data_IF_587355969976
#
_entry.id   IF_587355969976
#
_cell.length_a   1.000
_cell.length_b   1.000
_cell.length_c   1.000
_cell.angle_alpha   90.00
_cell.angle_beta   90.00
_cell.angle_gamma   90.00
#
_symmetry.space_group_name_H-M   'P 1'
#
loop_
_entity.id
_entity.type
_entity.pdbx_description
1 polymer ?
#
# COMPACT_ATOMS: atom_id res chain seq x y z
N UNK A 1 -7.69 -6.49 6.77
CA UNK A 1 -6.76 -5.48 6.77
C UNK A 1 -6.95 -4.55 8.13
N UNK A 2 -5.51 -4.21 8.59
CA UNK A 2 -6.13 -3.05 9.39
C UNK A 2 -6.67 -1.64 9.25
N UNK A 3 -7.34 -0.95 10.74
CA UNK A 3 -7.59 0.12 10.07
C UNK A 3 -7.36 1.51 10.51
N UNK A 4 -7.00 2.11 10.25
CA UNK A 4 -6.36 3.56 11.11
C UNK A 4 -7.45 4.94 10.59
N UNK A 5 -7.78 5.64 11.83
CA UNK A 5 -8.44 7.00 11.26
C UNK A 5 -7.47 8.15 11.43
N UNK A 6 -8.07 8.94 10.71
CA UNK A 6 -7.32 10.44 10.15
C UNK A 6 -8.01 11.59 9.80
N UNK A 7 -7.82 12.20 10.70
CA UNK A 7 -8.67 14.02 10.66
C UNK A 7 -8.24 14.70 9.43
N UNK A 8 -8.82 14.89 8.51
CA UNK A 8 -8.39 15.87 7.43
C UNK A 8 -9.44 16.90 7.41
N UNK A 9 -8.79 18.21 6.92
CA UNK A 9 -9.48 19.28 6.49
C UNK A 9 -9.46 19.43 5.15
N UNK A 10 -11.11 20.19 4.73
CA UNK A 10 -11.04 20.15 2.97
C UNK A 10 -10.31 21.51 2.35
N UNK A 11 -9.91 21.04 1.63
CA UNK A 11 -9.52 22.48 0.68
C UNK A 11 -10.16 22.82 -0.81
N UNK A 12 -10.25 23.98 -0.35
CA UNK A 12 -11.36 25.08 -1.73
C UNK A 12 -9.61 25.31 -2.58
N UNK A 13 -8.59 25.85 -2.29
CA UNK A 13 -7.88 26.52 -3.19
C UNK A 13 -7.17 25.72 -3.93
N UNK A 14 -7.06 25.46 -4.97
CA UNK A 14 -6.23 24.20 -5.71
C UNK A 14 -5.34 25.05 -6.60
N UNK A 15 -3.89 24.81 -6.34
CA UNK A 15 -3.17 25.73 -6.78
C UNK A 15 -1.55 25.49 -6.41
N UNK A 16 -0.70 26.16 -7.24
CA UNK A 16 0.73 25.64 -6.80
C UNK A 16 1.25 26.65 -5.66
N UNK A 17 0.92 27.90 -5.65
CA UNK A 17 1.49 28.76 -4.25
C UNK A 17 0.67 28.10 -3.25
N UNK A 18 -0.60 27.53 -3.13
CA UNK A 18 -0.68 27.27 -1.95
C UNK A 18 -0.82 25.88 -1.73
N UNK A 19 -0.47 25.03 -2.17
CA UNK A 19 0.01 23.32 -1.88
C UNK A 19 1.93 23.94 -1.42
N UNK A 20 2.40 24.70 -2.03
CA UNK A 20 3.76 25.19 -0.82
C UNK A 20 3.51 25.66 0.00
N UNK A 21 2.51 26.93 0.58
CA UNK A 21 2.31 27.65 1.43
C UNK A 21 1.95 26.23 2.41
N UNK A 22 1.10 25.44 2.54
CA UNK A 22 0.83 24.20 3.34
C UNK A 22 1.59 23.31 3.26
N UNK A 23 2.60 22.78 2.89
CA UNK A 23 4.07 21.72 2.89
C UNK A 23 4.98 22.83 3.51
N UNK A 24 4.59 23.78 3.62
CA UNK A 24 5.85 24.76 4.68
C UNK A 24 5.32 24.79 5.90
N UNK A 25 4.11 25.15 6.01
CA UNK A 25 3.26 24.72 7.35
C UNK A 25 3.18 22.93 8.12
N UNK A 26 3.78 22.17 7.19
CA UNK A 26 3.86 20.71 7.97
C UNK A 26 2.64 19.93 7.77
N UNK A 27 1.59 20.22 6.66
CA UNK A 27 0.64 19.92 5.77
C UNK A 27 0.62 19.10 4.58
N UNK A 28 0.50 18.40 4.25
CA UNK A 28 0.11 17.48 2.53
C UNK A 28 -1.44 17.57 2.12
N UNK A 29 -0.92 18.20 1.27
CA UNK A 29 -1.92 18.37 0.26
C UNK A 29 -2.69 16.84 -0.59
N UNK A 30 -3.52 16.29 -0.15
CA UNK A 30 -4.53 15.53 -1.05
C UNK A 30 -5.30 15.34 -1.74
N UNK A 31 -5.62 14.35 -2.47
CA UNK A 31 -6.90 14.40 -2.85
C UNK A 31 -7.84 12.89 -2.43
N UNK A 32 -8.84 12.85 -2.68
CA UNK A 32 -9.75 11.43 -2.22
C UNK A 32 -10.68 11.06 -3.36
N UNK A 33 -10.72 9.99 -4.26
CA UNK A 33 -11.28 9.96 -5.46
C UNK A 33 -11.60 8.54 -5.52
N UNK A 34 -13.02 8.22 -6.65
CA UNK A 34 -13.23 6.80 -6.77
C UNK A 34 -15.08 6.58 -6.18
N UNK A 35 -15.40 7.97 -5.77
CA UNK A 35 -16.68 8.48 -5.18
C UNK A 35 -17.19 9.13 -6.16
N UNK A 36 -18.39 9.98 -5.96
CA UNK A 36 -19.47 10.37 -6.85
C UNK A 36 -18.54 12.21 -6.92
N UNK A 37 -17.81 12.36 -6.02
CA UNK A 37 -17.18 13.74 -6.44
C UNK A 37 -15.62 13.65 -5.58
N UNK A 38 -14.68 14.27 -6.27
CA UNK A 38 -13.03 14.55 -6.40
C UNK A 38 -13.11 15.25 -5.08
N UNK A 39 -12.08 15.02 -3.90
CA UNK A 39 -12.67 15.75 -2.36
C UNK A 39 -10.62 16.25 -2.48
N UNK A 40 -10.71 17.24 -2.83
CA UNK A 40 -9.26 17.69 -2.16
C UNK A 40 -9.40 18.18 -0.76
N UNK A 41 -7.98 17.52 0.03
CA UNK A 41 -8.11 17.96 1.42
C UNK A 41 -6.65 18.12 1.79
N UNK A 42 -6.03 18.51 3.58
CA UNK A 42 -5.09 18.01 3.48
C UNK A 42 -4.83 17.40 5.32
N UNK A 43 -3.59 16.53 5.48
CA UNK A 43 -3.16 16.25 6.16
C UNK A 43 -2.00 16.43 6.73
N UNK A 44 -1.89 16.48 8.01
CA UNK A 44 -0.64 16.42 8.68
C UNK A 44 0.35 15.65 8.45
N UNK A 45 1.69 16.02 8.12
CA UNK A 45 2.68 15.06 7.58
C UNK A 45 3.20 13.89 8.66
N UNK A 46 2.77 14.24 10.00
CA UNK A 46 3.05 13.58 11.18
C UNK A 46 2.31 12.26 11.27
N UNK A 47 0.46 12.68 10.51
CA UNK A 47 -0.11 11.06 10.38
C UNK A 47 -0.02 10.25 9.48
N UNK A 48 0.61 10.53 8.18
CA UNK A 48 1.56 9.70 7.87
C UNK A 48 2.54 8.62 8.08
N UNK A 49 3.09 8.81 9.14
CA UNK A 49 3.80 8.32 9.86
C UNK A 49 3.31 7.13 10.55
N UNK A 50 2.05 6.58 10.64
CA UNK A 50 0.83 5.63 11.41
C UNK A 50 0.74 4.63 9.99
N UNK A 51 0.80 5.28 8.92
CA UNK A 51 0.43 3.98 7.28
C UNK A 51 1.48 4.36 6.48
N UNK A 52 2.44 4.87 6.77
CA UNK A 52 3.48 4.80 5.10
C UNK A 52 5.01 4.35 5.95
N UNK A 53 5.45 4.09 7.19
CA UNK A 53 6.66 3.63 7.67
C UNK A 53 6.67 1.92 8.07
N UNK A 54 5.51 1.09 7.59
CA UNK A 54 4.97 0.15 7.98
C UNK A 54 4.89 -0.58 6.67
N UNK A 55 5.40 -1.80 6.67
CA UNK A 55 5.32 -2.49 5.23
C UNK A 55 3.64 -2.76 4.87
N UNK A 56 2.84 -2.68 5.66
CA UNK A 56 1.49 -2.96 5.92
C UNK A 56 0.57 -2.01 5.12
N UNK A 57 -0.66 -2.89 4.68
CA UNK A 57 -1.36 -1.84 3.82
C UNK A 57 -2.75 -1.64 4.79
N UNK A 58 -3.07 -0.58 4.80
CA UNK A 58 -4.46 -0.27 5.70
C UNK A 58 -5.27 0.35 5.12
N UNK A 59 -6.78 0.01 5.46
CA UNK A 59 -7.57 0.82 5.41
C UNK A 59 -7.69 2.42 6.15
N UNK A 60 -7.94 3.17 5.57
CA UNK A 60 -7.57 4.30 5.97
C UNK A 60 -9.13 5.30 6.17
N UNK A 61 -9.71 5.46 7.92
CA UNK A 61 -10.86 6.37 7.37
C UNK A 61 -10.35 7.79 7.85
N UNK A 62 -10.84 8.38 6.71
CA UNK A 62 -10.69 10.33 6.84
C UNK A 62 -11.91 10.60 7.44
N UNK A 63 -11.95 11.36 8.20
CA UNK A 63 -12.70 12.30 8.96
C UNK A 63 -13.07 13.49 7.71
N UNK A 64 -13.67 13.91 7.13
CA UNK A 64 -13.80 14.98 6.72
C UNK A 64 -15.53 15.88 7.33
N UNK A 65 -15.24 17.44 7.35
CA UNK A 65 -16.18 17.68 7.98
C UNK A 65 -17.28 17.05 8.95
N UNK A 66 -16.94 16.18 9.36
CA UNK A 66 -18.17 15.46 10.30
C UNK A 66 -18.34 14.29 9.66
N UNK A 67 -18.19 13.97 8.70
CA UNK A 67 -18.23 12.78 7.89
C UNK A 67 -16.77 11.53 7.73
N UNK A 68 -17.13 10.40 8.05
CA UNK A 68 -16.10 9.36 8.08
C UNK A 68 -16.10 8.93 6.62
N UNK A 69 -15.40 8.70 5.48
CA UNK A 69 -15.05 7.56 4.89
C UNK A 69 -14.16 6.75 4.85
N UNK A 70 -14.18 5.64 4.25
CA UNK A 70 -13.16 4.46 4.25
C UNK A 70 -12.32 4.91 2.89
N UNK A 71 -11.24 4.36 3.27
CA UNK A 71 -9.90 5.13 1.82
C UNK A 71 -8.79 4.11 1.59
N UNK A 72 -8.52 3.44 1.17
CA UNK A 72 -7.27 3.29 0.94
C UNK A 72 -6.26 4.36 0.16
N UNK A 73 -4.91 4.12 0.44
CA UNK A 73 -4.04 4.90 -0.13
C UNK A 73 -3.00 4.14 -0.62
N UNK A 74 -3.40 4.86 -2.68
CA UNK A 74 -2.99 4.51 -3.58
C UNK A 74 -1.97 4.74 -3.96
N UNK A 75 -1.03 6.22 -4.00
CA UNK A 75 0.35 6.84 -4.31
C UNK A 75 0.65 7.70 -3.05
N UNK A 76 2.11 7.72 -3.11
CA UNK A 76 2.59 9.01 -2.32
C UNK A 76 3.80 9.42 -3.43
N UNK A 77 3.45 10.78 -2.91
CA UNK A 77 4.77 11.46 -3.77
C UNK A 77 5.92 12.13 -2.77
N UNK A 78 6.79 11.77 -2.89
CA UNK A 78 8.00 12.08 -1.90
C UNK A 78 9.32 13.41 -2.22
N UNK A 79 9.74 13.90 -1.85
CA UNK A 79 10.70 15.10 -2.22
C UNK A 79 11.85 14.26 -2.66
N UNK A 80 12.65 14.48 -3.75
CA UNK A 80 13.34 13.38 -3.74
C UNK A 80 14.81 13.31 -3.46
N UNK A 81 15.39 14.28 -2.59
CA UNK A 81 16.19 15.03 -1.53
C UNK A 81 15.96 15.29 0.18
N UNK A 82 14.77 15.04 0.22
CA UNK A 82 14.56 15.45 1.70
C UNK A 82 13.14 14.16 2.28
N UNK A 83 12.86 13.53 1.43
CA UNK A 83 12.25 12.51 1.56
C UNK A 83 10.66 13.13 2.13
N UNK A 84 10.36 14.58 2.13
CA UNK A 84 9.22 14.74 2.91
C UNK A 84 8.15 14.46 1.71
N UNK A 85 6.75 14.46 2.53
CA UNK A 85 5.34 13.79 1.21
C UNK A 85 4.93 15.48 0.80
N UNK A 86 5.08 15.33 -0.55
CA UNK A 86 4.77 16.51 -1.47
C UNK A 86 3.26 16.24 -1.84
N UNK A 87 2.44 14.66 -1.96
CA UNK A 87 1.18 14.33 -2.14
C UNK A 87 0.65 13.18 -2.02
N UNK A 88 -0.17 13.02 -1.23
CA UNK A 88 -0.98 11.56 -1.40
C UNK A 88 -2.53 11.82 -2.08
N UNK A 89 -2.49 10.05 -2.55
CA UNK A 89 -3.36 10.20 -3.17
C UNK A 89 -4.60 8.79 -2.40
N UNK A 90 -5.72 8.89 -1.97
CA UNK A 90 -6.68 8.37 -1.67
C UNK A 90 -7.73 7.87 -2.45
N UNK A 91 -7.57 6.50 -2.23
CA UNK A 91 -9.22 5.86 -3.14
C UNK A 91 -10.09 5.49 -1.78
N UNK A 92 -11.57 6.04 -2.30
CA UNK A 92 -12.59 5.80 -1.37
C UNK A 92 -13.06 4.26 -1.91
N UNK A 93 -13.02 3.53 -1.01
CA UNK A 93 -13.35 1.88 -1.01
C UNK A 93 -15.22 1.65 -0.19
N UNK A 94 -15.68 0.56 -1.53
CA UNK A 94 -16.89 0.64 -1.18
C UNK A 94 -17.14 -1.20 -1.31
N UNK A 95 -17.86 -1.17 -0.59
CA UNK A 95 -18.31 -2.86 -0.33
C UNK A 95 -18.66 -3.58 -1.16
N UNK A 96 -19.02 -2.67 -2.52
CA UNK A 96 -19.35 -3.72 -3.31
C UNK A 96 -18.85 -3.72 -5.01
N UNK A 97 -17.59 -2.92 -4.93
CA UNK A 97 -16.73 -2.77 -6.07
C UNK A 97 -15.37 -3.27 -5.76
N UNK A 98 -14.72 -4.44 -6.80
CA UNK A 98 -13.23 -4.73 -6.22
C UNK A 98 -12.38 -3.48 -6.31
N UNK A 99 -11.41 -3.39 -5.99
CA UNK A 99 -10.22 -2.72 -5.59
C UNK A 99 -8.86 -3.08 -5.84
N UNK A 100 -8.23 -2.63 -6.15
CA UNK A 100 -6.49 -2.81 -6.71
C UNK A 100 -5.79 -2.34 -5.39
N UNK A 101 -5.15 -3.18 -4.81
CA UNK A 101 -4.15 -2.71 -3.66
C UNK A 101 -2.60 -3.60 -3.92
N UNK A 102 -1.74 -2.84 -3.54
CA UNK A 102 -0.29 -3.85 -2.93
C UNK A 102 -0.34 -4.38 -1.55
N UNK A 103 -0.39 -5.58 -1.45
CA UNK A 103 -0.59 -6.01 -0.24
C UNK A 103 0.97 -7.24 -0.38
N UNK A 104 1.54 -6.67 0.88
CA UNK A 104 2.97 -6.63 1.21
C UNK A 104 3.43 -8.55 1.02
N UNK A 105 4.41 -9.22 1.09
CA UNK A 105 4.84 -10.40 0.95
C UNK A 105 5.40 -10.72 2.05
N UNK A 106 5.08 -11.62 2.92
CA UNK A 106 6.44 -11.98 3.39
C UNK A 106 6.55 -13.67 3.72
N UNK A 107 7.63 -14.05 3.61
CA UNK A 107 8.46 -15.25 3.89
C UNK A 107 8.51 -16.00 5.16
N UNK A 108 7.59 -17.22 5.18
CA UNK A 108 7.58 -18.00 6.17
C UNK A 108 8.31 -19.27 6.50
N UNK A 109 8.91 -19.57 7.40
CA UNK A 109 9.88 -21.00 7.66
C UNK A 109 11.41 -20.82 7.04
N UNK A 110 12.20 -21.95 7.39
CA UNK A 110 13.32 -21.49 6.96
C UNK A 110 13.86 -22.82 5.74
N UNK A 111 14.56 -21.93 4.87
CA UNK A 111 14.43 -22.58 3.50
C UNK A 111 16.03 -23.39 3.74
N UNK A 112 15.91 -24.51 3.55
CA UNK A 112 17.18 -25.55 3.31
C UNK A 112 18.40 -24.64 2.86
N UNK A 113 17.92 -24.20 1.34
CA UNK A 113 18.85 -23.64 0.46
C UNK A 113 19.92 -22.37 1.61
N UNK A 114 19.17 -21.56 2.36
CA UNK A 114 19.68 -20.56 3.13
C UNK A 114 20.37 -21.42 4.45
N UNK A 115 20.20 -21.95 5.04
CA UNK A 115 20.81 -22.70 5.72
C UNK A 115 22.05 -23.88 5.20
N UNK A 116 22.37 -23.92 3.56
CA UNK A 116 22.95 -24.47 3.04
C UNK A 116 24.25 -23.51 2.91
N UNK A 117 24.11 -22.57 3.06
CA UNK A 117 25.01 -21.01 2.63
C UNK A 117 24.67 -20.08 1.54
N UNK A 118 22.90 -20.23 1.10
CA UNK A 118 22.86 -19.65 -0.14
C UNK A 118 21.89 -18.03 0.78
N UNK A 119 21.55 -17.20 -0.22
CA UNK A 119 21.16 -15.76 0.39
C UNK A 119 19.93 -16.13 -0.38
N UNK A 120 18.57 -15.51 0.63
CA UNK A 120 17.16 -15.53 0.36
C UNK A 120 16.82 -13.77 -0.48
N UNK A 121 16.54 -13.82 -1.38
CA UNK A 121 16.64 -12.56 -1.95
C UNK A 121 15.15 -12.33 -2.95
N UNK A 122 14.38 -11.55 -1.75
CA UNK A 122 12.97 -11.14 -1.99
C UNK A 122 12.88 -10.34 -3.15
N UNK A 123 12.80 -10.41 -4.16
CA UNK A 123 12.53 -9.10 -5.23
C UNK A 123 11.27 -8.31 -5.10
N UNK A 124 9.98 -9.32 -5.22
CA UNK A 124 9.17 -8.00 -5.23
C UNK A 124 8.50 -8.25 -3.59
N UNK A 125 8.47 -6.98 -2.65
CA UNK A 125 8.38 -6.79 -1.52
C UNK A 125 6.68 -6.85 -1.28
N UNK A 126 5.96 -6.14 -2.30
CA UNK A 126 4.56 -6.16 -2.69
C UNK A 126 3.72 -6.47 -3.66
N UNK A 127 2.72 -7.58 -3.79
CA UNK A 127 2.26 -7.61 -4.94
C UNK A 127 0.95 -7.08 -5.35
N UNK A 128 0.30 -6.59 -6.57
CA UNK A 128 -0.54 -6.23 -6.85
C UNK A 128 -1.77 -6.75 -6.78
N UNK A 129 -2.82 -6.70 -6.19
CA UNK A 129 -4.06 -7.74 -6.33
C UNK A 129 -5.13 -7.30 -6.83
N UNK A 130 -6.05 -7.59 -7.11
CA UNK A 130 -7.92 -6.88 -7.13
C UNK A 130 -8.44 -7.89 -6.64
N UNK A 131 -8.88 -7.50 -5.53
CA UNK A 131 -10.43 -8.21 -4.91
C UNK A 131 -11.70 -7.16 -3.90
N UNK A 132 -12.28 -7.40 -3.44
CA UNK A 132 -13.17 -7.03 -2.53
C UNK A 132 -12.51 -6.39 -1.01
N UNK A 133 -12.87 -5.49 -1.01
CA UNK A 133 -11.63 -5.03 0.92
C UNK A 133 -11.60 -6.03 1.81
N UNK A 134 -13.25 -6.38 1.92
CA UNK A 134 -13.06 -7.67 3.13
C UNK A 134 -12.55 -8.89 2.59
N UNK A 135 -12.20 -9.18 1.36
CA UNK A 135 -11.71 -10.23 1.32
C UNK A 135 -9.93 -10.36 0.93
N UNK A 136 -9.35 -9.13 1.08
CA UNK A 136 -7.79 -8.45 1.15
C UNK A 136 -7.28 -8.98 2.26
N UNK A 137 -6.45 -10.06 2.79
CA UNK A 137 -5.70 -10.12 3.78
C UNK A 137 -4.39 -9.09 4.23
N UNK A 138 -4.16 -9.40 5.18
CA UNK A 138 -2.94 -8.29 5.60
C UNK A 138 -1.68 -8.39 5.04
N UNK A 139 -1.39 -9.44 5.19
CA UNK A 139 -0.17 -10.09 3.63
C UNK A 139 -0.51 -11.59 3.06
N UNK A 140 0.40 -11.90 2.14
CA UNK A 140 0.62 -12.95 1.49
C UNK A 140 1.65 -13.58 2.21
N UNK A 141 2.07 -14.67 3.05
CA UNK A 141 2.72 -16.03 3.32
C UNK A 141 2.87 -16.74 2.34
N UNK A 142 4.46 -16.80 2.33
CA UNK A 142 4.80 -17.73 0.95
C UNK A 142 5.99 -18.92 1.91
N UNK A 143 5.48 -19.60 2.03
CA UNK A 143 6.29 -21.09 2.77
C UNK A 143 7.86 -20.93 1.90
N UNK A 144 8.61 -20.96 2.31
CA UNK A 144 9.31 -21.11 1.62
C UNK A 144 10.68 -22.06 2.02
N UNK A 145 10.13 -23.47 3.21
CA UNK A 145 10.97 -24.63 3.69
C UNK A 145 10.97 -25.32 2.74
N UNK A 146 10.80 -25.19 1.58
CA UNK A 146 11.20 -26.32 0.63
C UNK A 146 12.00 -25.93 -0.45
N UNK A 147 12.72 -24.58 -0.26
CA UNK A 147 13.36 -24.19 -1.39
C UNK A 147 15.18 -24.57 -1.04
N UNK A 148 15.77 -24.70 -2.21
CA UNK A 148 17.02 -24.95 -2.12
C UNK A 148 17.68 -23.69 -3.27
N UNK A 149 18.92 -23.98 -3.00
CA UNK A 149 20.25 -23.08 -3.93
C UNK A 149 19.47 -23.04 -5.55
N UNK A 150 19.18 -21.99 -6.24
CA UNK A 150 19.03 -21.70 -7.29
C UNK A 150 17.01 -21.98 -7.38
N UNK A 151 16.37 -21.88 -6.34
CA UNK A 151 15.25 -21.97 -6.52
C UNK A 151 14.65 -20.71 -6.22
N UNK A 152 13.08 -20.61 -7.21
CA UNK A 152 12.52 -19.28 -7.61
C UNK A 152 11.08 -19.67 -7.20
N UNK A 153 10.37 -18.77 -6.64
CA UNK A 153 9.12 -18.73 -6.40
C UNK A 153 8.38 -17.59 -7.32
N UNK A 154 7.58 -18.06 -7.81
CA UNK A 154 6.68 -16.66 -8.97
C UNK A 154 4.96 -16.92 -8.40
N UNK A 155 4.82 -15.89 -9.39
CA UNK A 155 3.31 -14.75 -8.90
C UNK A 155 2.72 -16.48 -9.31
N UNK A 156 2.52 -17.47 -10.36
CA UNK A 156 2.07 -18.06 -10.66
C UNK A 156 1.68 -19.26 -9.88
N UNK A 157 2.99 -19.55 -8.84
CA UNK A 157 2.73 -20.89 -7.86
C UNK A 157 2.01 -20.15 -6.64
N UNK A 158 1.48 -19.00 -6.30
CA UNK A 158 0.75 -18.32 -5.32
C UNK A 158 -0.78 -18.51 -6.38
N UNK A 159 -1.27 -18.94 -4.47
CA UNK A 159 -2.82 -19.25 -4.69
C UNK A 159 -3.27 -18.12 -3.52
N UNK A 160 -4.41 -17.48 -3.71
CA UNK A 160 -4.85 -16.32 -2.67
C UNK A 160 -6.36 -16.26 -3.22
N UNK A 161 -7.03 -17.15 -2.28
CA UNK A 161 -8.66 -16.76 -2.66
C UNK A 161 -9.33 -15.88 -3.13
N UNK A 162 -10.22 -15.61 -3.65
CA UNK A 162 -11.15 -14.70 -3.84
C UNK A 162 -10.33 -13.27 -4.53
N UNK A 163 -8.88 -13.39 -4.52
CA UNK A 163 -7.81 -12.28 -5.19
C UNK A 163 -7.52 -12.71 -6.81
N UNK A 164 -7.57 -11.66 -7.34
CA UNK A 164 -6.22 -11.99 -8.77
C UNK A 164 -5.09 -11.26 -8.62
N UNK A 165 -4.28 -11.91 -9.11
CA UNK A 165 -2.85 -11.22 -8.96
C UNK A 165 -3.16 -10.42 -10.62
N UNK A 166 -2.56 -9.15 -10.54
CA UNK A 166 -2.50 -8.02 -11.92
C UNK A 166 -1.24 -7.91 -12.40
N UNK A 167 0.02 -8.35 -11.52
CA UNK A 167 0.99 -8.79 -11.81
C UNK A 167 1.07 -10.14 -12.62
N UNK A 168 2.26 -9.81 -13.69
CA UNK A 168 2.58 -11.28 -14.72
C UNK A 168 2.93 -12.77 -13.78
N UNK A 169 2.07 -13.47 -14.29
CA UNK A 169 2.80 -15.05 -13.70
C UNK A 169 3.86 -15.42 -13.49
N UNK A 170 4.72 -15.46 -14.05
CA UNK A 170 5.84 -15.42 -14.56
C UNK A 170 7.10 -14.61 -13.97
N UNK A 171 6.34 -13.41 -13.00
CA UNK A 171 7.72 -12.85 -12.23
C UNK A 171 7.91 -13.70 -11.31
N UNK A 172 9.19 -13.41 -10.88
CA UNK A 172 9.31 -14.01 -9.88
C UNK A 172 9.44 -13.33 -8.18
N UNK A 173 9.21 -13.38 -7.26
CA UNK A 173 8.84 -13.00 -6.51
C UNK A 173 9.50 -12.88 -5.36
N UNK A 174 10.38 -14.48 -5.41
CA UNK A 174 11.49 -14.75 -4.42
C UNK A 174 12.47 -15.53 -4.43
N UNK A 175 13.79 -15.85 -4.61
CA UNK A 175 14.29 -16.46 -4.63
C UNK A 175 15.52 -17.01 -3.74
N UNK A 176 16.17 -18.16 -3.83
CA UNK A 176 17.16 -18.72 -2.87
C UNK A 176 18.20 -18.31 -3.75
N UNK A 177 19.73 -17.57 -3.77
CA UNK A 177 21.13 -17.99 -4.48
C UNK A 177 22.06 -17.98 -3.73
#
# INVERSE_FOLDING_TARGET
>A
MQTVSLSGSPRENVGKKDAKALRQKGLVPCVLYGGEKQVHFVLDERDFAKIVYTPETYLVKITLDGEEIETLLQDIQYHPVTDKILHADFLEVFTDKPIRVAIPVHAVGDAPGVMKGGSLNLILRKLVVRGFAKDIPDGIDIDISNLEIGDSVRIRDLSVDKLTFIDPGHTVVLSVK
#
